data_IF_760620494763
#
_entry.id   IF_760620494763
#
_cell.length_a   1.000
_cell.length_b   1.000
_cell.length_c   1.000
_cell.angle_alpha   90.00
_cell.angle_beta   90.00
_cell.angle_gamma   90.00
#
_symmetry.space_group_name_H-M   'P 1'
#
loop_
_entity.id
_entity.type
_entity.pdbx_description
1 polymer ?
#
# COMPACT_ATOMS: atom_id res chain seq x y z
N UNK A 1 13.83 26.49 -0.14
CA UNK A 1 13.82 25.27 -1.02
C UNK A 1 15.62 24.93 -1.38
N UNK A 2 16.21 24.11 -1.14
CA UNK A 2 17.85 23.94 -1.93
C UNK A 2 17.34 23.05 -2.94
N UNK A 3 18.05 23.26 -4.55
CA UNK A 3 17.32 22.80 -5.22
C UNK A 3 18.04 20.77 -5.13
N UNK A 4 19.07 20.27 -4.20
CA UNK A 4 18.90 19.20 -3.46
C UNK A 4 17.77 18.88 -3.09
N UNK A 5 16.28 19.86 -2.58
CA UNK A 5 15.60 19.17 -2.40
C UNK A 5 14.33 18.60 -3.11
N UNK A 6 14.45 19.03 -4.21
CA UNK A 6 13.64 18.74 -5.16
C UNK A 6 13.55 17.44 -5.85
N UNK A 7 14.58 17.21 -5.81
CA UNK A 7 13.83 15.24 -5.98
C UNK A 7 13.74 14.41 -5.12
N UNK A 8 14.27 14.95 -4.08
CA UNK A 8 13.27 14.14 -2.44
C UNK A 8 11.68 14.26 -2.52
N UNK A 9 11.02 15.94 -3.16
CA UNK A 9 9.75 15.90 -3.19
C UNK A 9 8.76 15.16 -4.43
N UNK A 10 10.03 15.07 -5.28
CA UNK A 10 9.43 14.42 -6.51
C UNK A 10 9.54 12.52 -6.44
N UNK A 11 9.99 12.24 -5.11
CA UNK A 11 10.37 10.61 -4.82
C UNK A 11 8.93 10.69 -3.48
N UNK A 12 8.96 11.53 -3.06
CA UNK A 12 7.87 11.33 -1.97
C UNK A 12 6.07 11.20 -3.06
N UNK A 13 6.03 12.30 -3.85
CA UNK A 13 4.76 12.03 -5.07
C UNK A 13 4.55 10.89 -5.37
N UNK A 14 6.06 10.43 -6.01
CA UNK A 14 6.15 9.12 -6.86
C UNK A 14 5.54 8.50 -5.86
N UNK A 15 5.92 8.33 -4.40
CA UNK A 15 5.81 7.05 -2.91
C UNK A 15 4.73 7.30 -2.93
N UNK A 16 4.03 8.49 -2.81
CA UNK A 16 2.23 8.69 -2.53
C UNK A 16 1.23 7.81 -3.61
N UNK A 17 1.95 8.65 -5.10
CA UNK A 17 0.81 8.23 -5.84
C UNK A 17 1.04 6.32 -6.04
N UNK A 18 2.20 5.84 -5.91
CA UNK A 18 2.70 4.31 -6.04
C UNK A 18 1.47 3.74 -4.75
N UNK A 19 1.44 4.19 -3.65
CA UNK A 19 0.71 3.51 -2.48
C UNK A 19 -0.73 3.75 -2.19
N UNK A 20 -0.81 4.77 -3.05
CA UNK A 20 -2.38 4.93 -3.37
C UNK A 20 -2.81 4.06 -4.87
N UNK A 21 -2.39 4.59 -5.79
CA UNK A 21 -2.73 3.63 -7.03
C UNK A 21 -2.45 2.01 -7.15
N UNK A 22 -1.32 1.51 -6.99
CA UNK A 22 -0.88 -0.08 -6.49
C UNK A 22 -1.46 -0.44 -5.78
N UNK A 23 -1.83 0.23 -4.40
CA UNK A 23 -2.20 -0.27 -3.18
C UNK A 23 -3.87 -0.61 -3.41
N UNK A 24 -4.75 -0.31 -4.53
CA UNK A 24 -6.07 -0.75 -4.82
C UNK A 24 -5.58 -1.98 -5.34
N UNK A 25 -4.91 -1.72 -6.67
CA UNK A 25 -4.20 -2.96 -7.03
C UNK A 25 -3.98 -4.00 -6.31
N UNK A 26 -3.03 -4.17 -5.24
CA UNK A 26 -2.63 -5.31 -4.76
C UNK A 26 -3.67 -5.64 -3.26
N UNK A 27 -4.29 -4.75 -2.98
CA UNK A 27 -5.31 -4.89 -2.24
C UNK A 27 -6.52 -5.56 -2.81
N UNK A 28 -6.53 -6.07 -3.90
CA UNK A 28 -7.84 -6.67 -4.75
C UNK A 28 -8.05 -7.65 -4.65
N UNK A 29 -7.24 -8.59 -4.70
CA UNK A 29 -7.11 -10.15 -5.08
C UNK A 29 -7.42 -11.08 -3.32
N UNK A 30 -7.31 -9.99 -2.32
CA UNK A 30 -7.81 -9.90 -0.90
C UNK A 30 -9.06 -10.52 -0.64
N UNK A 31 -9.89 -9.21 -1.60
CA UNK A 31 -11.29 -9.94 -2.12
C UNK A 31 -11.96 -10.50 -2.49
N UNK A 32 -11.23 -11.13 -3.86
CA UNK A 32 -11.29 -12.16 -4.40
C UNK A 32 -11.12 -13.27 -3.76
N UNK A 33 -10.37 -13.36 -2.66
CA UNK A 33 -10.27 -14.89 -1.69
C UNK A 33 -11.05 -15.19 -1.00
N UNK A 34 -11.65 -13.82 -0.77
CA UNK A 34 -12.99 -13.58 0.68
C UNK A 34 -14.42 -14.09 0.13
N UNK A 35 -14.58 -13.84 -1.50
CA UNK A 35 -15.60 -13.76 -2.51
C UNK A 35 -16.27 -15.35 -1.83
N UNK A 36 -17.21 -15.42 -1.71
CA UNK A 36 -18.07 -16.70 -1.09
C UNK A 36 -19.42 -16.60 -2.17
N UNK A 37 -20.34 -17.77 -2.08
CA UNK A 37 -21.52 -18.43 -2.38
C UNK A 37 -21.65 -17.72 -4.12
N UNK A 38 -23.18 -17.11 -4.11
CA UNK A 38 -23.72 -17.10 -5.75
C UNK A 38 -23.25 -15.84 -6.36
N UNK A 39 -22.34 -14.38 -5.32
CA UNK A 39 -21.90 -12.86 -5.81
C UNK A 39 -20.25 -13.63 -6.14
N UNK A 40 -19.29 -14.68 -6.12
CA UNK A 40 -18.43 -14.55 -5.75
C UNK A 40 -17.96 -14.81 -7.21
N UNK A 41 -18.56 -15.26 -8.01
CA UNK A 41 -17.88 -14.91 -9.61
C UNK A 41 -17.78 -13.19 -10.09
N UNK A 42 -18.92 -12.62 -9.67
CA UNK A 42 -19.25 -11.13 -10.14
C UNK A 42 -18.17 -10.53 -8.98
N UNK A 43 -17.65 -10.81 -8.06
CA UNK A 43 -16.68 -9.95 -7.08
C UNK A 43 -15.31 -10.33 -8.32
N UNK A 44 -14.81 -11.05 -8.63
CA UNK A 44 -13.73 -11.88 -9.08
C UNK A 44 -14.16 -11.06 -10.45
N UNK A 45 -14.80 -11.02 -10.98
CA UNK A 45 -14.90 -10.25 -12.78
C UNK A 45 -14.77 -9.06 -12.77
N UNK A 46 -15.35 -8.30 -11.69
CA UNK A 46 -15.26 -6.62 -11.10
C UNK A 46 -14.01 -6.69 -10.74
N UNK A 47 -13.29 -7.21 -9.96
CA UNK A 47 -12.28 -6.94 -9.72
C UNK A 47 -11.12 -7.00 -10.91
N UNK A 48 -10.92 -8.33 -11.93
CA UNK A 48 -10.39 -7.83 -12.86
C UNK A 48 -10.40 -7.10 -13.94
N UNK A 49 -12.02 -6.70 -14.01
CA UNK A 49 -12.23 -5.82 -15.51
C UNK A 49 -11.86 -4.46 -14.68
N UNK A 50 -11.18 -3.65 -13.16
CA UNK A 50 -11.52 -2.79 -12.63
C UNK A 50 -9.94 -2.64 -12.31
N UNK A 51 -8.95 -3.93 -12.25
CA UNK A 51 -7.49 -3.59 -11.94
C UNK A 51 -6.75 -3.91 -13.55
N UNK A 52 -7.07 -4.65 -13.83
CA UNK A 52 -6.32 -5.15 -15.48
C UNK A 52 -5.74 -4.24 -16.24
N UNK A 53 -6.45 -2.91 -16.03
CA UNK A 53 -6.38 -1.86 -17.52
C UNK A 53 -4.67 -0.71 -16.52
N UNK A 54 -4.97 -1.15 -15.41
CA UNK A 54 -4.52 -0.29 -14.87
C UNK A 54 -2.99 -0.27 -14.05
N UNK A 55 -2.95 -1.87 -13.53
CA UNK A 55 -1.72 -2.07 -13.15
C UNK A 55 -0.37 -2.27 -13.38
N UNK A 56 -0.52 -2.04 -14.74
CA UNK A 56 1.01 -1.83 -15.63
C UNK A 56 1.48 -0.64 -15.43
N UNK A 57 0.79 0.79 -15.33
CA UNK A 57 0.66 1.77 -15.25
C UNK A 57 0.86 2.38 -13.73
N UNK A 58 0.58 1.63 -12.73
CA UNK A 58 0.83 2.13 -11.53
C UNK A 58 2.30 1.54 -10.98
N UNK A 59 3.00 0.79 -11.80
CA UNK A 59 4.51 0.30 -11.37
C UNK A 59 5.37 1.07 -12.32
N UNK A 60 4.51 2.22 -13.15
CA UNK A 60 5.86 3.36 -13.38
C UNK A 60 6.22 4.21 -12.25
N UNK A 61 5.16 4.05 -11.13
CA UNK A 61 5.38 5.52 -10.38
C UNK A 61 6.84 4.30 -9.23
N UNK A 62 6.43 3.02 -8.88
CA UNK A 62 7.76 2.85 -8.56
C UNK A 62 9.25 2.98 -9.30
N UNK A 63 9.12 2.72 -10.65
CA UNK A 63 10.35 2.83 -11.30
C UNK A 63 10.79 3.76 -11.38
N UNK A 64 9.74 4.89 -11.11
CA UNK A 64 9.96 6.67 -10.96
C UNK A 64 11.25 6.66 -9.80
N UNK A 65 10.51 6.15 -8.45
CA UNK A 65 11.22 7.14 -6.97
C UNK A 65 12.43 6.00 -7.40
N UNK A 66 12.32 4.71 -7.74
CA UNK A 66 13.65 3.72 -7.85
C UNK A 66 14.81 4.98 -8.67
N UNK A 67 14.38 5.63 -10.04
CA UNK A 67 15.14 6.20 -11.08
C UNK A 67 15.83 7.52 -10.25
N UNK A 68 14.67 8.13 -9.87
CA UNK A 68 14.99 9.41 -8.94
C UNK A 68 16.19 9.17 -8.16
N UNK A 69 15.57 7.77 -7.24
CA UNK A 69 16.84 7.62 -5.96
C UNK A 69 18.16 7.48 -6.24
N UNK A 70 18.11 6.97 -7.34
CA UNK A 70 19.66 6.10 -7.75
C UNK A 70 19.99 7.63 -8.16
N UNK A 71 19.50 8.36 -9.45
CA UNK A 71 20.07 9.45 -9.88
C UNK A 71 20.39 10.62 -9.27
N UNK A 72 19.59 11.17 -8.20
CA UNK A 72 19.79 11.74 -7.11
C UNK A 72 20.63 11.63 -5.77
N UNK A 73 20.68 10.74 -5.69
CA UNK A 73 20.91 9.69 -4.16
C UNK A 73 21.62 8.63 -4.07
N UNK A 74 22.72 8.66 -5.51
CA UNK A 74 23.50 7.23 -5.18
C UNK A 74 23.77 6.37 -4.24
N UNK A 75 24.43 7.15 -3.30
CA UNK A 75 24.61 6.25 -1.56
C UNK A 75 23.66 6.10 -0.79
N UNK A 76 22.46 6.74 -0.82
CA UNK A 76 21.19 6.27 -0.18
C UNK A 76 20.44 5.19 -1.10
N UNK A 77 20.41 4.86 -2.33
CA UNK A 77 20.34 4.19 -2.75
C UNK A 77 21.30 3.02 -3.03
N UNK A 78 22.43 2.87 -2.24
CA UNK A 78 23.85 1.99 -2.12
C UNK A 78 23.12 1.31 -0.65
N UNK A 79 22.98 2.12 0.11
CA UNK A 79 22.51 2.03 1.50
C UNK A 79 21.41 0.93 1.58
N UNK A 80 20.42 1.21 1.00
CA UNK A 80 18.95 0.48 0.64
C UNK A 80 19.17 -0.80 0.21
N UNK A 81 19.37 -0.60 -1.05
CA UNK A 81 19.75 -1.78 -2.00
C UNK A 81 20.84 -2.88 -1.46
N UNK A 82 21.77 -2.51 -0.49
CA UNK A 82 22.70 -3.57 0.31
C UNK A 82 22.30 -3.93 1.43
N UNK A 83 21.60 -3.02 2.19
CA UNK A 83 21.36 -3.76 3.33
C UNK A 83 20.05 -4.27 2.78
N UNK A 84 18.87 -3.52 2.19
CA UNK A 84 17.83 -4.72 2.46
C UNK A 84 17.30 -5.36 1.01
N UNK A 85 18.40 -6.11 0.85
CA UNK A 85 18.42 -6.54 -0.55
C UNK A 85 16.94 -7.68 -0.28
N UNK A 86 17.60 -8.55 1.03
CA UNK A 86 16.71 -9.38 1.06
C UNK A 86 14.64 -9.00 1.00
N UNK A 87 14.16 -8.39 1.47
CA UNK A 87 13.18 -7.76 1.42
C UNK A 87 12.88 -6.60 -0.02
N UNK A 88 13.73 -6.50 -0.64
CA UNK A 88 13.37 -6.08 -1.78
C UNK A 88 13.52 -7.07 -2.59
N UNK A 89 14.04 -8.02 -2.52
CA UNK A 89 14.15 -9.42 -3.61
C UNK A 89 12.66 -9.98 -3.71
N UNK A 90 12.06 -10.00 -2.05
CA UNK A 90 10.88 -10.72 -2.06
C UNK A 90 9.50 -9.78 -2.64
N UNK A 91 9.91 -8.50 -2.40
CA UNK A 91 8.59 -7.80 -3.04
C UNK A 91 9.32 -7.79 -4.96
N UNK A 92 9.99 -7.58 -5.36
CA UNK A 92 9.93 -7.71 -6.60
C UNK A 92 9.73 -8.82 -7.61
N UNK A 93 9.80 -9.94 -6.42
CA UNK A 93 9.32 -11.63 -6.84
C UNK A 93 7.91 -11.27 -6.74
N UNK A 94 7.00 -10.89 -5.72
CA UNK A 94 5.84 -10.54 -5.64
C UNK A 94 5.37 -10.04 -6.98
N UNK A 95 6.08 -8.72 -7.31
CA UNK A 95 5.41 -8.10 -8.64
C UNK A 95 5.66 -9.20 -9.63
N UNK A 96 6.24 -9.92 -10.06
CA UNK A 96 6.36 -10.37 -11.35
C UNK A 96 5.35 -11.63 -10.99
N UNK A 97 5.69 -12.19 -10.22
CA UNK A 97 4.26 -13.30 -10.14
C UNK A 97 3.23 -12.74 -10.36
N UNK A 98 2.25 -11.62 -9.88
CA UNK A 98 1.18 -11.03 -9.79
C UNK A 98 1.19 -10.83 -11.38
N UNK A 99 2.65 -9.85 -11.87
CA UNK A 99 2.51 -9.84 -13.73
C UNK A 99 2.36 -11.10 -14.23
N UNK A 100 2.60 -12.18 -13.82
CA UNK A 100 2.38 -13.82 -14.49
C UNK A 100 1.16 -14.04 -14.04
N UNK A 101 0.52 -13.40 -12.72
CA UNK A 101 -1.26 -13.56 -12.73
C UNK A 101 -2.08 -13.10 -13.46
N UNK A 102 -1.88 -11.85 -14.02
CA UNK A 102 -2.33 -11.45 -15.29
C UNK A 102 -2.39 -11.87 -16.16
N UNK A 103 -1.61 -12.08 -17.14
CA UNK A 103 -0.73 -12.28 -18.20
C UNK A 103 -1.00 -13.45 -18.65
N UNK A 104 -0.84 -14.58 -17.92
CA UNK A 104 -1.18 -16.23 -17.92
C UNK A 104 -2.09 -16.62 -17.02
N UNK A 105 -2.92 -15.65 -16.38
CA UNK A 105 -4.30 -16.07 -15.68
C UNK A 105 -5.94 -16.16 -16.01
N UNK A 106 -5.89 -15.19 -17.39
CA UNK A 106 -6.61 -15.10 -18.50
C UNK A 106 -6.52 -16.12 -19.49
N UNK A 107 -5.25 -16.66 -19.87
CA UNK A 107 -5.10 -17.88 -20.62
C UNK A 107 -5.35 -19.26 -19.66
N UNK A 108 -4.69 -19.45 -18.95
CA UNK A 108 -5.01 -20.56 -18.06
C UNK A 108 -5.84 -20.97 -17.05
N UNK A 109 -6.76 -21.58 -17.32
CA UNK A 109 -7.93 -22.07 -15.92
C UNK A 109 -7.08 -22.65 -14.87
N UNK A 110 -5.91 -22.43 -14.30
CA UNK A 110 -4.90 -23.19 -13.37
C UNK A 110 -4.93 -22.18 -12.15
N UNK A 111 -5.49 -23.12 -11.07
CA UNK A 111 -5.58 -22.81 -9.97
C UNK A 111 -4.73 -22.24 -8.97
N UNK A 112 -3.01 -22.25 -9.29
CA UNK A 112 -2.25 -22.83 -8.73
C UNK A 112 -1.50 -21.00 -9.19
N UNK A 113 -1.78 -20.69 -10.57
CA UNK A 113 -1.05 -19.40 -11.03
C UNK A 113 -2.11 -18.14 -10.14
N UNK A 114 -3.44 -18.95 -9.87
CA UNK A 114 -4.39 -17.47 -8.72
C UNK A 114 -3.68 -17.56 -7.57
N UNK A 115 -3.55 -18.41 -7.11
CA UNK A 115 -2.78 -18.38 -5.93
C UNK A 115 -1.52 -18.14 -5.73
N UNK A 116 -0.40 -18.28 -6.95
CA UNK A 116 0.61 -17.18 -6.80
C UNK A 116 0.29 -16.02 -6.43
N UNK A 117 -0.17 -14.97 -7.45
CA UNK A 117 -0.73 -14.11 -7.85
C UNK A 117 -1.59 -13.64 -6.24
N UNK A 118 -2.18 -14.29 -5.89
CA UNK A 118 -2.65 -13.66 -4.28
C UNK A 118 -1.63 -13.73 -3.61
N UNK A 119 -0.58 -14.80 -3.36
CA UNK A 119 0.06 -14.73 -2.17
C UNK A 119 1.08 -13.31 -2.36
N UNK A 120 1.88 -13.11 -3.51
CA UNK A 120 2.53 -12.25 -4.08
C UNK A 120 1.78 -10.84 -3.71
N UNK A 121 0.09 -11.01 -3.67
CA UNK A 121 -0.60 -9.33 -3.53
C UNK A 121 -0.20 -9.47 -1.87
N UNK A 122 0.16 -10.36 -0.92
CA UNK A 122 -0.15 -9.97 0.36
C UNK A 122 1.53 -9.85 0.88
N UNK A 123 2.48 -10.63 0.33
CA UNK A 123 3.84 -10.33 0.01
C UNK A 123 4.26 -8.89 -0.11
N UNK A 124 4.25 -8.65 -1.23
CA UNK A 124 4.49 -7.32 -2.09
C UNK A 124 4.37 -5.65 -1.27
N UNK A 125 3.47 -5.62 -0.62
CA UNK A 125 3.32 -4.31 0.09
C UNK A 125 3.65 -4.94 1.41
N UNK A 126 3.54 -6.08 1.78
CA UNK A 126 4.34 -6.28 3.46
C UNK A 126 5.52 -6.20 3.32
N UNK A 127 6.27 -6.58 2.49
CA UNK A 127 7.91 -6.20 2.33
C UNK A 127 8.01 -4.57 2.02
N UNK A 128 7.34 -4.10 0.96
CA UNK A 128 7.55 -2.86 0.86
C UNK A 128 7.90 -1.89 1.97
N UNK A 129 6.48 -2.11 2.88
CA UNK A 129 6.31 -1.32 4.01
C UNK A 129 6.94 -1.65 4.83
N UNK A 130 7.74 -2.95 4.87
CA UNK A 130 8.85 -3.24 5.95
C UNK A 130 10.09 -2.34 5.67
N UNK A 131 10.57 -2.29 4.54
CA UNK A 131 11.56 -1.35 3.82
C UNK A 131 11.86 -0.19 4.31
N UNK A 132 10.02 0.38 4.31
CA UNK A 132 9.81 1.98 4.36
C UNK A 132 10.29 2.40 5.97
N UNK A 133 9.71 1.18 6.70
CA UNK A 133 9.86 1.28 7.98
C UNK A 133 11.25 0.75 8.68
N UNK A 134 12.22 0.20 8.23
CA UNK A 134 13.59 0.20 8.54
C UNK A 134 14.28 1.52 7.85
N UNK A 135 14.01 2.00 6.61
CA UNK A 135 14.32 3.06 6.43
C UNK A 135 14.05 4.41 7.59
N UNK A 136 13.14 4.70 7.79
CA UNK A 136 12.74 5.41 8.38
C UNK A 136 12.85 5.48 10.47
N UNK A 137 12.93 4.29 10.31
CA UNK A 137 13.40 3.94 12.00
C UNK A 137 14.62 4.17 11.91
N UNK A 138 15.73 4.64 11.21
CA UNK A 138 16.84 4.94 10.77
C UNK A 138 17.97 3.72 11.31
N UNK A 139 17.50 2.24 10.89
CA UNK A 139 17.89 1.15 10.91
C UNK A 139 19.02 0.73 9.48
N UNK A 140 18.84 1.48 8.79
CA UNK A 140 19.66 1.19 7.38
C UNK A 140 21.10 2.71 7.60
N UNK A 141 22.27 1.98 7.97
CA UNK A 141 23.18 2.78 7.96
C UNK A 141 23.58 3.47 6.91
N UNK A 142 24.33 4.71 6.74
CA UNK A 142 24.82 5.35 5.16
C UNK A 142 26.18 4.57 4.74
N UNK A 143 26.34 3.54 3.40
CA UNK A 143 27.47 3.06 3.03
C UNK A 143 26.70 2.19 2.39
N UNK A 144 27.64 0.81 1.82
CA UNK A 144 26.56 -0.44 0.83
C UNK A 144 27.68 -1.35 1.88
N UNK A 145 26.88 -2.00 2.18
CA UNK A 145 26.25 -2.87 3.17
C UNK A 145 26.81 -2.95 4.89
N UNK A 146 26.95 -1.76 5.04
CA UNK A 146 27.13 -1.60 6.43
C UNK A 146 26.02 -1.87 7.25
N UNK A 147 24.20 -2.22 7.05
CA UNK A 147 23.49 -2.94 7.97
C UNK A 147 23.42 -3.89 7.97
N UNK A 148 22.88 -4.83 8.82
CA UNK A 148 22.64 -6.08 9.33
C UNK A 148 20.94 -6.49 8.05
N UNK A 149 21.36 -7.21 7.73
CA UNK A 149 20.49 -8.26 6.57
C UNK A 149 19.49 -8.57 6.79
N UNK A 150 19.25 -8.93 8.25
CA UNK A 150 18.43 -9.28 9.47
C UNK A 150 17.28 -8.33 10.23
N UNK A 151 18.10 -7.64 11.04
CA UNK A 151 17.71 -7.25 11.80
C UNK A 151 17.19 -5.57 11.32
N UNK A 152 17.99 -5.12 10.18
CA UNK A 152 17.28 -3.99 9.67
C UNK A 152 15.67 -3.93 9.17
N UNK A 153 15.42 -4.76 9.19
CA UNK A 153 14.00 -5.21 8.47
C UNK A 153 13.61 -5.88 9.62
N UNK A 154 13.45 -6.72 9.88
CA UNK A 154 12.69 -7.96 11.20
C UNK A 154 12.71 -7.04 12.43
N UNK A 155 12.57 -6.21 12.52
CA UNK A 155 11.89 -5.06 13.89
C UNK A 155 10.69 -4.98 14.12
N UNK A 156 9.93 -4.84 15.12
CA UNK A 156 8.39 -4.25 15.69
C UNK A 156 8.41 -2.81 14.57
N UNK A 157 9.07 -2.17 14.27
CA UNK A 157 8.39 -0.91 13.44
C UNK A 157 7.95 -1.26 12.17
N UNK A 158 9.64 -2.44 11.26
CA UNK A 158 9.05 -2.80 10.07
C UNK A 158 7.85 -3.70 10.06
N UNK A 159 7.76 -4.39 11.01
CA UNK A 159 6.75 -5.32 10.99
C UNK A 159 5.26 -4.42 10.86
N UNK A 160 4.89 -3.69 11.87
CA UNK A 160 4.14 -3.21 12.02
C UNK A 160 3.98 -2.11 10.30
N UNK A 161 4.59 -1.36 10.15
CA UNK A 161 4.52 -0.65 8.92
C UNK A 161 4.18 -1.29 7.83
N UNK A 162 4.70 -2.80 7.63
CA UNK A 162 4.22 -3.86 6.49
C UNK A 162 3.05 -4.33 6.57
N UNK A 163 2.58 -4.55 8.36
CA UNK A 163 1.34 -4.95 8.24
C UNK A 163 0.07 -3.90 8.37
N UNK A 164 0.14 -2.37 8.44
CA UNK A 164 -0.19 -1.41 7.61
C UNK A 164 -0.50 -1.28 6.26
N UNK A 165 0.92 -1.41 5.83
CA UNK A 165 0.69 -1.43 4.30
C UNK A 165 -0.26 -2.60 3.75
N UNK A 166 -0.38 -3.75 4.35
CA UNK A 166 -1.64 -4.57 3.77
C UNK A 166 -2.60 -4.44 4.10
N UNK A 167 -2.84 -4.07 5.31
CA UNK A 167 -4.46 -3.62 5.48
C UNK A 167 -4.81 -1.95 4.39
N UNK A 168 -4.05 -1.59 4.57
CA UNK A 168 -4.08 0.14 3.40
C UNK A 168 -5.12 -0.88 2.38
N UNK A 169 -3.91 -1.57 1.65
CA UNK A 169 -4.23 -1.82 0.47
C UNK A 169 -5.85 -2.57 0.08
N UNK A 170 -5.51 -3.54 1.30
CA UNK A 170 -7.39 -4.00 1.67
C UNK A 170 -8.54 -3.36 1.56
N UNK A 171 -8.04 -2.34 2.24
CA UNK A 171 -9.13 -0.55 2.67
C UNK A 171 -9.16 -0.30 1.17
N UNK A 172 -8.41 0.10 0.69
CA UNK A 172 -8.46 1.31 -0.66
C UNK A 172 -8.90 0.64 -1.99
N UNK A 173 -8.15 -0.89 -2.00
CA UNK A 173 -8.98 -1.68 -3.24
C UNK A 173 -10.62 -2.05 -2.93
N UNK A 174 -11.76 -1.97 -1.58
CA UNK A 174 -12.78 -2.07 -1.40
C UNK A 174 -13.19 -0.91 -1.82
N UNK A 175 -12.65 0.45 -1.25
CA UNK A 175 -13.23 1.94 -1.56
C UNK A 175 -13.71 1.77 -3.30
N UNK A 176 -12.57 1.80 -3.64
CA UNK A 176 -11.97 2.30 -5.25
C UNK A 176 -13.49 0.94 -6.10
N UNK A 177 -13.04 -0.12 -5.92
CA UNK A 177 -14.15 -1.17 -6.15
C UNK A 177 -15.60 -0.69 -5.97
N UNK A 178 -15.82 -0.18 -4.93
CA UNK A 178 -17.01 0.30 -4.50
C UNK A 178 -17.38 1.49 -5.40
N UNK A 179 -16.56 2.19 -5.77
CA UNK A 179 -16.82 3.72 -6.72
C UNK A 179 -16.99 3.03 -7.80
N UNK A 180 -16.23 1.69 -8.28
CA UNK A 180 -16.18 1.38 -9.88
C UNK A 180 -17.12 0.74 -10.60
N UNK A 181 -17.94 0.10 -9.21
CA UNK A 181 -19.08 -0.93 -9.19
C UNK A 181 -19.95 -0.11 -9.09
N UNK A 182 -20.53 1.09 -8.37
CA UNK A 182 -21.36 2.31 -8.33
C UNK A 182 -21.60 2.96 -10.02
N UNK A 183 -20.31 3.49 -10.60
CA UNK A 183 -20.05 3.71 -11.92
C UNK A 183 -20.53 2.95 -12.71
N UNK A 184 -20.73 1.58 -12.84
CA UNK A 184 -21.02 0.60 -13.51
C UNK A 184 -22.58 0.31 -13.50
N UNK A 185 -23.10 1.03 -12.93
CA UNK A 185 -24.99 0.34 -12.25
C UNK A 185 -24.72 -0.65 -11.58
N UNK A 186 -23.61 -1.49 -10.93
CA UNK A 186 -23.69 -2.42 -10.42
C UNK A 186 -23.64 -2.37 -8.89
N UNK A 187 -25.05 -1.48 -8.56
CA UNK A 187 -25.24 -1.57 -7.33
C UNK A 187 -24.95 -2.61 -6.06
N UNK A 188 -25.64 -3.63 -6.49
CA UNK A 188 -25.58 -4.83 -5.13
C UNK A 188 -23.65 -5.00 -4.78
N UNK A 189 -22.78 -4.78 -6.23
CA UNK A 189 -21.83 -5.47 -6.12
C UNK A 189 -20.92 -3.71 -5.12
N UNK A 190 -21.44 -2.75 -5.66
CA UNK A 190 -21.11 -1.56 -4.90
C UNK A 190 -21.16 -1.78 -3.48
N UNK A 191 -22.63 -1.97 -3.20
CA UNK A 191 -22.97 -2.31 -1.55
C UNK A 191 -22.08 -3.37 -1.20
N UNK A 192 -21.95 -4.66 -1.70
CA UNK A 192 -20.83 -5.83 -1.60
C UNK A 192 -19.94 -5.35 -0.48
N UNK A 193 -18.90 -4.39 -1.66
CA UNK A 193 -17.58 -3.73 -1.61
C UNK A 193 -17.92 -2.28 -0.60
N UNK A 194 -18.93 -2.06 -0.33
CA UNK A 194 -18.97 -1.00 0.51
C UNK A 194 -18.43 -1.29 2.46
N UNK A 195 -19.45 -2.93 2.40
CA UNK A 195 -19.64 -3.42 3.31
C UNK A 195 -17.87 -3.65 3.69
N UNK A 196 -17.42 -4.14 2.96
CA UNK A 196 -15.80 -4.59 2.75
C UNK A 196 -15.32 -3.34 3.16
N UNK A 197 -15.20 -2.73 2.60
CA UNK A 197 -14.22 -1.35 2.71
C UNK A 197 -14.66 -0.69 4.10
N UNK A 198 -15.69 -0.54 5.20
CA UNK A 198 -16.33 -0.08 5.91
C UNK A 198 -15.19 -0.87 7.31
N UNK A 199 -15.47 -2.34 7.22
CA UNK A 199 -14.83 -3.36 7.99
C UNK A 199 -12.98 -3.05 7.69
N UNK A 200 -12.43 -2.77 6.58
CA UNK A 200 -11.48 -2.87 6.40
C UNK A 200 -10.87 -1.61 7.08
N UNK A 201 -11.40 -0.49 6.74
CA UNK A 201 -10.99 1.03 7.20
C UNK A 201 -11.15 1.32 8.52
N UNK A 202 -11.98 0.17 9.70
CA UNK A 202 -12.14 0.13 10.93
C UNK A 202 -10.36 -0.69 10.99
N UNK A 203 -10.72 -1.84 10.75
CA UNK A 203 -9.38 -2.33 11.17
C UNK A 203 -7.88 -1.96 10.54
N UNK A 204 -7.62 -0.98 9.03
CA UNK A 204 -6.61 -0.64 9.25
C UNK A 204 -6.65 0.77 10.48
N UNK A 205 -7.68 1.29 10.79
CA UNK A 205 -7.84 2.42 11.86
C UNK A 205 -7.13 1.80 12.88
N UNK A 206 -7.79 0.65 13.19
CA UNK A 206 -7.19 0.01 14.69
C UNK A 206 -5.94 -0.23 14.58
N UNK A 207 -5.28 -0.63 13.30
CA UNK A 207 -3.58 -1.40 13.69
C UNK A 207 -3.00 0.04 13.17
N UNK A 208 -3.47 0.85 12.48
CA UNK A 208 -2.33 2.14 12.55
C UNK A 208 -2.14 2.75 14.10
N UNK A 209 -3.62 3.04 15.04
CA UNK A 209 -3.25 3.31 15.83
C UNK A 209 -1.87 2.42 17.00
N UNK A 210 -2.28 0.84 17.02
CA UNK A 210 -1.84 0.11 17.58
C UNK A 210 -0.10 0.68 17.11
N UNK A 211 -0.25 0.99 15.93
CA UNK A 211 1.68 0.93 15.10
C UNK A 211 1.95 1.99 15.95
N UNK A 212 1.45 3.32 16.12
CA UNK A 212 1.64 4.37 16.78
C UNK A 212 2.40 3.92 18.73
N UNK A 213 1.77 2.99 18.82
CA UNK A 213 2.18 3.14 20.37
C UNK A 213 3.00 1.56 20.33
N UNK A 214 3.53 0.89 19.04
CA UNK A 214 4.76 0.34 18.70
C UNK A 214 5.90 0.83 18.17
N UNK A 215 5.32 2.30 17.80
CA UNK A 215 6.85 3.29 17.17
C UNK A 215 7.25 3.83 18.54
N UNK A 216 6.46 3.98 19.11
CA UNK A 216 6.95 5.00 21.10
C UNK A 216 8.07 4.30 21.39
N UNK A 217 7.66 2.99 21.32
CA UNK A 217 8.65 1.80 22.37
C UNK A 217 9.62 1.20 21.17
N UNK A 218 9.85 1.14 20.37
CA UNK A 218 10.58 1.24 18.99
C UNK A 218 11.37 1.95 18.07
N UNK A 219 10.76 2.89 18.02
CA UNK A 219 11.27 4.08 17.52
C UNK A 219 10.66 5.60 17.74
N UNK A 220 11.39 6.11 18.81
CA UNK A 220 11.26 7.41 19.10
C UNK A 220 11.58 8.79 18.26
N UNK A 221 12.08 8.36 17.29
CA UNK A 221 12.12 9.04 16.84
C UNK A 221 10.94 9.46 15.58
N UNK A 222 10.99 8.34 14.99
CA UNK A 222 9.36 8.42 14.10
C UNK A 222 8.27 8.95 15.57
N UNK A 223 8.23 8.38 16.23
CA UNK A 223 7.31 8.82 17.38
C UNK A 223 7.24 10.26 17.63
N UNK A 224 7.90 10.34 17.62
CA UNK A 224 8.10 12.02 18.35
C UNK A 224 8.12 13.05 16.53
N UNK A 225 8.38 12.62 16.02
CA UNK A 225 8.11 13.07 14.47
C UNK A 225 6.45 13.03 14.05
N UNK A 226 6.07 12.05 14.10
CA UNK A 226 4.87 11.73 13.94
C UNK A 226 3.92 12.47 14.94
N UNK A 227 4.17 12.59 16.20
CA UNK A 227 3.40 12.88 17.41
C UNK A 227 3.97 14.81 17.47
N UNK A 228 4.72 15.42 17.12
CA UNK A 228 4.93 16.86 16.89
C UNK A 228 4.98 17.21 15.63
N UNK A 229 4.67 19.34 15.84
CA UNK A 229 4.72 19.86 15.06
C UNK A 229 4.18 19.49 13.49
N UNK A 230 4.48 19.62 12.02
CA UNK A 230 3.77 18.90 11.35
C UNK A 230 3.36 17.54 11.33
N UNK A 231 4.30 16.68 11.78
CA UNK A 231 3.54 15.24 11.69
C UNK A 231 2.28 14.61 12.42
N UNK A 232 1.62 15.86 13.45
CA UNK A 232 0.70 15.72 14.46
C UNK A 232 -0.32 16.47 13.39
N UNK A 233 -0.08 17.12 12.58
CA UNK A 233 -1.11 17.52 11.61
C UNK A 233 -1.25 17.22 10.76
N UNK A 234 -0.41 16.27 10.27
CA UNK A 234 -0.65 15.24 8.88
C UNK A 234 -1.26 14.10 9.95
N UNK A 235 -1.08 13.84 10.73
CA UNK A 235 -1.42 12.36 11.38
C UNK A 235 -3.07 12.83 11.52
N UNK A 236 -3.44 14.16 12.06
CA UNK A 236 -4.58 14.39 12.23
C UNK A 236 -5.87 14.50 11.15
N UNK A 237 -5.13 14.98 9.94
CA UNK A 237 -5.74 15.20 8.56
C UNK A 237 -6.04 13.37 8.25
N UNK A 238 -4.61 12.84 8.11
CA UNK A 238 -5.22 11.57 7.83
C UNK A 238 -5.95 10.66 8.43
N UNK A 239 -6.24 11.02 9.85
CA UNK A 239 -7.39 10.16 10.38
C UNK A 239 -8.97 10.64 10.15
N UNK A 240 -8.92 12.38 10.01
CA UNK A 240 -9.81 13.20 9.86
C UNK A 240 -10.69 12.39 8.45
N UNK A 241 -9.82 12.52 7.03
CA UNK A 241 -9.98 11.54 6.14
C UNK A 241 -10.28 10.35 5.83
N UNK A 242 -9.71 9.71 6.92
CA UNK A 242 -10.34 8.22 6.91
C UNK A 242 -11.16 7.82 7.38
N UNK A 243 -11.59 8.93 8.59
CA UNK A 243 -13.18 8.95 9.42
C UNK A 243 -13.97 9.38 8.25
N UNK A 244 -13.70 10.54 7.48
CA UNK A 244 -15.08 11.11 6.27
C UNK A 244 -14.81 10.07 5.26
N UNK A 245 -13.84 8.96 5.03
CA UNK A 245 -14.39 7.58 3.82
C UNK A 245 -15.43 7.04 4.57
N UNK A 246 -15.27 6.84 5.95
CA UNK A 246 -16.08 5.72 6.40
C UNK A 246 -17.33 6.26 6.85
N UNK A 247 -17.65 7.55 6.96
CA UNK A 247 -18.99 8.37 7.05
C UNK A 247 -19.67 7.97 5.17
N UNK A 248 -18.87 8.49 4.74
CA UNK A 248 -18.96 9.11 3.04
C UNK A 248 -19.42 7.49 2.19
N UNK A 249 -18.91 5.98 3.05
CA UNK A 249 -18.96 4.99 2.41
C UNK A 249 -20.71 4.69 3.56
N UNK A 250 -20.87 4.76 4.50
CA UNK A 250 -22.12 4.86 5.12
C UNK A 250 -23.29 5.53 4.55
N UNK A 251 -23.02 6.99 4.62
CA UNK A 251 -23.86 7.65 3.13
C UNK A 251 -23.98 7.45 2.09
N UNK A 252 -23.25 5.78 1.59
CA UNK A 252 -23.34 5.47 -0.28
C UNK A 252 -22.73 6.44 -1.35
N UNK A 253 -22.08 7.12 -0.76
CA UNK A 253 -21.07 8.28 -1.41
C UNK A 253 -20.14 7.89 -1.74
N UNK A 254 -19.60 6.86 -2.88
CA UNK A 254 -19.02 6.34 -3.08
C UNK A 254 -17.41 7.38 -3.71
N UNK A 255 -18.12 7.81 -4.97
CA UNK A 255 -17.23 8.22 -5.99
C UNK A 255 -16.16 9.65 -4.36
N UNK A 256 -16.88 10.29 -3.56
CA UNK A 256 -16.80 11.11 -2.84
C UNK A 256 -15.82 10.38 -2.09
N UNK A 257 -15.90 9.18 -1.21
CA UNK A 257 -14.88 8.44 -0.69
C UNK A 257 -13.99 7.94 -1.00
N UNK A 258 -13.85 8.03 -2.42
CA UNK A 258 -12.29 7.46 -3.22
C UNK A 258 -11.76 8.72 -2.91
N UNK A 259 -11.71 9.70 -2.66
CA UNK A 259 -10.96 10.67 -3.04
C UNK A 259 -10.25 11.25 -1.08
N UNK A 260 -11.42 10.82 -0.41
CA UNK A 260 -10.82 11.37 0.88
C UNK A 260 -9.74 9.49 1.15
N UNK A 261 -10.22 8.85 0.94
CA UNK A 261 -9.56 7.75 0.62
C UNK A 261 -7.98 7.95 0.43
N UNK A 262 -7.82 8.40 -0.44
CA UNK A 262 -6.51 8.89 -1.29
C UNK A 262 -5.62 9.98 -0.30
N UNK A 263 -6.82 10.64 0.13
CA UNK A 263 -6.21 12.12 1.08
C UNK A 263 -5.51 11.15 1.95
N UNK A 264 -6.33 10.64 2.73
CA UNK A 264 -6.22 10.29 4.14
C UNK A 264 -4.47 9.00 3.83
N UNK A 265 -4.04 8.64 2.76
CA UNK A 265 -3.04 7.69 2.39
C UNK A 265 -1.96 8.63 2.25
N UNK A 266 -2.17 9.68 1.12
CA UNK A 266 -1.43 10.91 1.05
C UNK A 266 -0.70 11.33 2.47
N UNK A 267 -1.31 11.82 3.21
CA UNK A 267 -1.00 12.50 4.28
C UNK A 267 -0.30 11.78 5.16
N UNK A 268 -0.05 11.06 5.44
CA UNK A 268 0.73 9.58 5.97
C UNK A 268 2.36 9.54 4.86
N UNK A 269 2.24 9.13 4.13
CA UNK A 269 3.09 9.21 3.17
C UNK A 269 4.48 10.29 3.20
#
# INVERSE_FOLDING_TARGET
>A
MELAEVPAMLMLLGIAAYVVLAGADFGSPFWVLTARGERAGQIREQTHNSMAPVWEANHVWLIFVLVVCWTAYPEVFASIFSTLWIPLILACLGIIMRAVGYVVGGYAKRNWVTWLATIASFVTPFMLGAVIGAVVSGRVPVGNAEGDIISSWLNPTSIMIGVVAVTLCAYLAAVYLSADANRKGRVDLAEAFRLRGLVAGLVTGLIAVAGVLVLRDDSTLVYDGLTSGLGLADLAVSAAAGLATIGLLAARRFPAARYTAAAAVVTIV
#
